data_IF_847427508062
#
_entry.id   IF_847427508062
#
_cell.length_a   1.000
_cell.length_b   1.000
_cell.length_c   1.000
_cell.angle_alpha   90.00
_cell.angle_beta   90.00
_cell.angle_gamma   90.00
#
_symmetry.space_group_name_H-M   'P 1'
#
loop_
_entity.id
_entity.type
_entity.pdbx_description
1 polymer ?
#
# COMPACT_ATOMS: atom_id res chain seq x y z
N UNK A 1 -15.63 -7.25 -11.42
CA UNK A 1 -15.33 -6.51 -10.33
C UNK A 1 -15.12 -5.01 -10.94
N UNK A 2 -15.67 -4.43 -10.57
CA UNK A 2 -15.56 -2.98 -10.40
C UNK A 2 -13.92 -2.51 -9.57
N UNK A 3 -13.95 -1.07 -9.63
CA UNK A 3 -13.04 -0.50 -8.70
C UNK A 3 -13.10 -1.02 -7.50
N UNK A 4 -14.05 -0.51 -6.73
CA UNK A 4 -14.39 -0.60 -5.38
C UNK A 4 -13.75 -2.35 -4.74
N UNK A 5 -14.87 -3.29 -5.13
CA UNK A 5 -14.37 -4.63 -4.73
C UNK A 5 -13.13 -5.15 -4.79
N UNK A 6 -12.40 -4.24 -6.13
CA UNK A 6 -10.94 -4.18 -6.22
C UNK A 6 -10.42 -3.98 -4.93
N UNK A 7 -10.52 -2.43 -4.53
CA UNK A 7 -9.91 -2.14 -3.21
C UNK A 7 -10.16 -2.62 -2.52
N UNK A 8 -11.45 -3.13 -1.96
CA UNK A 8 -11.68 -4.06 -0.40
C UNK A 8 -11.07 -5.37 -0.69
N UNK A 9 -10.93 -6.30 -1.84
CA UNK A 9 -9.85 -7.39 -1.53
C UNK A 9 -8.33 -7.00 -1.63
N UNK A 10 -7.87 -5.79 -2.15
CA UNK A 10 -6.54 -5.45 -1.75
C UNK A 10 -6.56 -4.79 -0.05
N UNK A 11 -7.39 -4.27 0.70
CA UNK A 11 -7.32 -4.07 2.06
C UNK A 11 -7.49 -5.09 2.56
N UNK A 12 -8.39 -5.54 2.09
CA UNK A 12 -8.35 -7.35 3.27
C UNK A 12 -7.03 -8.07 3.15
N UNK A 13 -6.45 -8.38 2.21
CA UNK A 13 -5.08 -9.08 2.09
C UNK A 13 -4.65 -8.61 2.89
N UNK A 14 -3.80 -7.09 3.52
CA UNK A 14 -3.19 -6.47 3.66
C UNK A 14 -3.01 -6.20 5.61
N UNK A 15 -2.32 -6.55 6.32
CA UNK A 15 -2.35 -6.30 7.72
C UNK A 15 -1.48 -5.04 8.16
N UNK A 16 -1.99 -3.70 8.35
CA UNK A 16 -1.61 -2.37 8.18
C UNK A 16 -1.06 -2.25 9.69
N UNK A 17 0.33 -1.24 9.77
CA UNK A 17 0.75 -0.45 8.32
C UNK A 17 1.36 -1.60 7.85
N UNK A 18 1.70 -1.24 6.32
CA UNK A 18 2.46 -1.92 5.61
C UNK A 18 3.76 -0.91 5.51
N UNK A 19 5.30 -1.37 5.16
CA UNK A 19 6.44 -0.75 4.89
C UNK A 19 7.15 -1.54 3.92
N UNK A 20 7.59 -0.90 2.80
CA UNK A 20 8.74 -1.45 2.00
C UNK A 20 10.09 -1.87 2.59
N UNK A 21 10.75 -2.65 2.21
CA UNK A 21 11.93 -2.95 2.61
C UNK A 21 12.82 -2.90 1.92
N UNK A 22 13.53 -1.85 1.63
CA UNK A 22 15.07 -2.00 0.20
C UNK A 22 15.85 -2.96 0.12
N UNK A 23 16.45 -3.51 1.35
CA UNK A 23 17.32 -4.92 1.03
C UNK A 23 16.40 -5.89 0.41
N UNK A 24 15.46 -6.50 0.30
CA UNK A 24 14.63 -7.03 0.23
C UNK A 24 13.97 -6.79 -1.32
N UNK A 25 13.82 -5.51 -1.71
CA UNK A 25 12.55 -5.20 -2.98
C UNK A 25 11.75 -5.55 -2.67
N UNK A 26 10.78 -5.60 -1.28
CA UNK A 26 9.60 -6.33 -0.76
C UNK A 26 8.88 -5.20 -0.19
N UNK A 27 7.23 -5.60 0.11
CA UNK A 27 6.31 -4.91 0.76
C UNK A 27 6.18 -6.10 1.61
N UNK A 28 6.15 -5.36 3.36
CA UNK A 28 5.92 -6.25 3.97
C UNK A 28 4.55 -6.13 4.88
N UNK A 29 3.83 -6.63 5.18
CA UNK A 29 2.55 -6.13 6.32
C UNK A 29 2.82 -6.29 7.61
N UNK A 30 1.95 -5.58 8.84
CA UNK A 30 2.41 -5.62 10.03
C UNK A 30 1.93 -6.69 10.93
N UNK A 31 2.26 -7.45 10.14
CA UNK A 31 2.44 -9.49 10.49
C UNK A 31 3.70 -9.90 10.45
N UNK A 32 4.35 -9.41 10.02
CA UNK A 32 5.66 -9.64 9.53
C UNK A 32 5.32 -10.85 8.24
N UNK A 33 4.64 -10.40 7.40
CA UNK A 33 4.46 -11.31 6.41
C UNK A 33 4.40 -10.80 5.25
N UNK A 34 5.25 -11.01 4.37
CA UNK A 34 5.86 -10.60 2.91
C UNK A 34 4.47 -10.28 1.91
N UNK A 35 4.24 -9.78 1.84
CA UNK A 35 2.94 -9.20 0.63
C UNK A 35 2.92 -9.39 -0.84
N UNK A 36 4.06 -8.67 -1.40
CA UNK A 36 5.11 -8.68 -3.02
C UNK A 36 6.16 -7.95 -3.09
N UNK A 37 6.76 -9.19 -4.23
CA UNK A 37 8.23 -8.23 -4.36
C UNK A 37 7.95 -6.98 -5.29
N UNK A 38 8.66 -6.16 -5.48
CA UNK A 38 8.67 -4.91 -6.49
C UNK A 38 10.03 -4.98 -7.00
N UNK A 39 10.25 -5.32 -8.63
CA UNK A 39 10.93 -5.64 -9.43
C UNK A 39 10.42 -4.84 -10.68
N UNK A 40 12.03 -4.23 -11.07
CA UNK A 40 11.95 -2.96 -12.27
C UNK A 40 12.82 -3.56 -13.57
N UNK A 41 12.27 -4.45 -13.78
CA UNK A 41 13.23 -5.01 -14.97
C UNK A 41 12.54 -4.97 -16.06
N UNK A 42 11.85 -3.49 -16.18
CA UNK A 42 11.10 -3.02 -17.64
C UNK A 42 11.80 -1.57 -18.17
N UNK A 43 11.42 -0.68 -18.05
CA UNK A 43 11.70 0.88 -18.54
C UNK A 43 13.11 1.05 -17.29
N UNK A 44 12.99 0.73 -16.07
CA UNK A 44 13.45 1.35 -14.93
C UNK A 44 15.09 0.53 -15.35
N UNK A 45 15.62 -0.55 -15.53
CA UNK A 45 16.81 -0.80 -15.49
C UNK A 45 17.32 -0.11 -16.03
N UNK A 46 17.06 0.49 -17.76
CA UNK A 46 17.64 1.16 -18.10
C UNK A 46 17.69 2.66 -17.73
N UNK A 47 17.35 2.76 -17.05
CA UNK A 47 17.64 4.38 -16.67
C UNK A 47 18.62 4.88 -15.51
N UNK A 48 19.36 5.97 -15.41
CA UNK A 48 20.46 5.90 -14.37
C UNK A 48 19.82 6.30 -12.67
N UNK A 49 19.94 5.16 -11.85
CA UNK A 49 20.26 5.35 -10.73
C UNK A 49 18.91 3.90 -10.38
N UNK A 50 18.79 3.00 -10.97
CA UNK A 50 17.91 2.06 -11.84
C UNK A 50 17.76 1.53 -10.32
N UNK A 51 18.25 1.01 -9.34
CA UNK A 51 17.91 0.68 -8.08
C UNK A 51 17.36 1.80 -7.37
N UNK A 52 17.86 3.47 -6.77
CA UNK A 52 17.21 3.97 -5.85
C UNK A 52 15.37 4.23 -6.70
N UNK A 53 15.45 4.16 -8.17
CA UNK A 53 14.12 4.23 -8.86
C UNK A 53 13.07 3.31 -8.42
N UNK A 54 13.47 2.47 -8.33
CA UNK A 54 12.80 0.85 -7.91
C UNK A 54 12.50 1.29 -6.58
N UNK A 55 13.32 1.70 -5.61
CA UNK A 55 13.13 1.80 -4.23
C UNK A 55 12.08 2.45 -4.05
N UNK A 56 12.36 3.79 -4.43
CA UNK A 56 11.28 5.02 -4.34
C UNK A 56 9.53 4.53 -5.20
N UNK A 57 9.96 3.48 -6.33
CA UNK A 57 8.07 3.09 -6.37
C UNK A 57 7.63 2.07 -5.12
N UNK A 58 8.78 1.34 -4.72
CA UNK A 58 7.99 0.79 -3.67
C UNK A 58 8.03 1.60 -2.18
N UNK A 59 8.31 2.60 -1.90
CA UNK A 59 8.53 3.74 -0.83
C UNK A 59 7.15 4.71 -1.02
N UNK A 60 7.03 4.90 -2.56
CA UNK A 60 5.80 5.19 -2.84
C UNK A 60 4.58 4.71 -2.54
N UNK A 61 4.34 3.30 -3.30
CA UNK A 61 3.68 2.20 -3.12
C UNK A 61 2.79 2.07 -1.82
N UNK A 62 3.64 1.58 -0.98
CA UNK A 62 3.76 1.14 0.58
C UNK A 62 2.58 2.29 1.16
N UNK A 63 3.27 4.13 0.93
CA UNK A 63 3.02 4.84 1.55
C UNK A 63 1.56 4.79 0.83
N UNK A 64 1.15 4.96 -0.13
CA UNK A 64 -0.19 5.09 -0.93
C UNK A 64 -1.18 3.89 -0.40
N UNK A 65 -0.99 2.60 -0.07
CA UNK A 65 -1.64 1.65 0.69
C UNK A 65 -2.04 2.23 1.76
N UNK A 66 -0.99 2.61 2.64
CA UNK A 66 -0.97 2.71 4.66
C UNK A 66 -2.19 4.53 4.32
N UNK A 67 -1.73 5.47 3.37
CA UNK A 67 -2.75 6.43 3.29
C UNK A 67 -3.92 6.23 2.87
N UNK A 68 -4.43 5.46 1.93
CA UNK A 68 -5.55 5.04 1.70
C UNK A 68 -6.23 4.09 2.77
N UNK A 69 -6.01 3.23 3.72
CA UNK A 69 -6.91 2.46 4.61
C UNK A 69 -6.71 3.60 5.73
N UNK A 70 -6.29 4.39 5.89
CA UNK A 70 -6.01 5.84 6.87
C UNK A 70 -7.43 6.80 6.66
N UNK A 71 -7.33 7.14 5.13
CA UNK A 71 -8.42 7.55 4.84
C UNK A 71 -9.94 7.01 4.49
N UNK A 72 -10.04 5.55 4.26
CA UNK A 72 -10.87 5.10 4.71
C UNK A 72 -11.92 4.56 6.57
N UNK A 73 -10.47 4.68 6.97
CA UNK A 73 -11.39 4.16 8.52
C UNK A 73 -11.84 5.54 8.66
N UNK A 74 -11.25 7.08 8.83
CA UNK A 74 -11.55 8.24 8.77
C UNK A 74 -12.98 8.61 8.50
N UNK A 75 -13.60 7.90 7.33
CA UNK A 75 -14.80 8.66 6.59
C UNK A 75 -15.74 7.50 7.50
N UNK A 76 -15.24 6.27 7.86
CA UNK A 76 -16.05 5.41 8.84
C UNK A 76 -16.75 5.77 9.86
N UNK A 77 -15.37 6.38 10.67
CA UNK A 77 -15.49 6.99 12.10
C UNK A 77 -16.76 8.57 11.89
N UNK A 78 -16.28 8.90 10.60
CA UNK A 78 -17.08 10.47 10.40
C UNK A 78 -18.53 10.05 10.59
N UNK A 79 -18.93 8.36 9.37
CA UNK A 79 -20.61 8.05 9.66
C UNK A 79 -20.98 7.50 10.71
N UNK A 80 -20.16 7.26 11.10
CA UNK A 80 -20.70 6.66 13.00
C UNK A 80 -21.30 7.27 13.55
N UNK A 81 -20.40 8.49 14.10
CA UNK A 81 -20.40 9.88 14.01
C UNK A 81 -21.78 10.66 14.14
N UNK A 82 -21.69 10.51 12.41
CA UNK A 82 -23.46 11.12 12.67
C UNK A 82 -24.34 10.53 12.69
N UNK A 83 -24.52 9.35 12.70
CA UNK A 83 -25.57 8.58 13.25
C UNK A 83 -25.45 8.11 14.47
N UNK A 84 -25.00 8.69 15.10
CA UNK A 84 -24.97 8.30 17.06
C UNK A 84 -25.32 10.17 17.39
N UNK A 85 -25.07 10.33 17.07
CA UNK A 85 -25.15 12.26 17.03
C UNK A 85 -26.37 12.73 16.62
N UNK A 86 -27.59 11.61 15.71
CA UNK A 86 -29.08 11.76 15.38
C UNK A 86 -30.03 11.15 16.51
#
# INVERSE_FOLDING_TARGET
MNLSEKNNLALETLKFPVHYDAKQQTIWDAKGMMVCDIRGWGKIQFMNKSEDRQDAIGELIANLLNKYHRNENAKIDEELFKMLAS
#
